data_IF_856985377914
#
_entry.id   IF_856985377914
#
_cell.length_a   1.000
_cell.length_b   1.000
_cell.length_c   1.000
_cell.angle_alpha   90.00
_cell.angle_beta   90.00
_cell.angle_gamma   90.00
#
_symmetry.space_group_name_H-M   'P 1'
#
loop_
_entity.id
_entity.type
_entity.pdbx_description
1 polymer ?
#
# COMPACT_ATOMS: atom_id res chain seq x y z
N UNK A 1 -26.04 -3.35 -13.72
CA UNK A 1 -24.80 -2.91 -13.42
C UNK A 1 -23.85 -1.71 -14.38
N UNK A 2 -23.84 -0.55 -13.96
CA UNK A 2 -23.42 0.42 -14.49
C UNK A 2 -21.51 0.12 -15.17
N UNK A 3 -21.20 0.61 -15.97
CA UNK A 3 -19.87 1.17 -16.62
C UNK A 3 -19.31 1.72 -15.27
N UNK A 4 -19.50 2.55 -14.79
CA UNK A 4 -19.17 3.05 -13.69
C UNK A 4 -19.07 2.40 -12.64
N UNK A 5 -19.96 1.29 -12.34
CA UNK A 5 -19.35 0.41 -10.79
C UNK A 5 -18.31 -0.58 -11.53
N UNK A 6 -18.51 -0.50 -12.29
CA UNK A 6 -17.44 -1.73 -12.84
C UNK A 6 -15.80 -1.06 -12.97
N UNK A 7 -15.75 0.02 -13.34
CA UNK A 7 -14.68 0.85 -13.34
C UNK A 7 -14.55 0.81 -11.68
N UNK A 8 -15.10 1.56 -11.11
CA UNK A 8 -15.00 1.29 -9.64
C UNK A 8 -14.33 0.24 -8.61
N UNK A 9 -14.66 -1.01 -8.99
CA UNK A 9 -14.64 -2.74 -8.63
C UNK A 9 -13.02 -2.60 -8.90
N UNK A 10 -12.86 -2.47 -10.43
CA UNK A 10 -11.87 -2.64 -11.33
C UNK A 10 -10.43 -1.95 -10.45
N UNK A 11 -10.84 -0.18 -10.09
CA UNK A 11 -10.11 0.39 -9.91
C UNK A 11 -9.37 0.11 -8.16
N UNK A 12 -10.42 -0.30 -7.33
CA UNK A 12 -10.41 -0.96 -6.26
C UNK A 12 -9.10 -1.92 -5.88
N UNK A 13 -9.69 -2.67 -7.21
CA UNK A 13 -8.87 -4.13 -6.86
C UNK A 13 -7.15 -3.67 -7.43
N UNK A 14 -6.81 -2.60 -8.51
CA UNK A 14 -6.21 -2.29 -8.84
C UNK A 14 -5.06 -2.02 -7.90
N UNK A 15 -5.84 -0.87 -6.77
CA UNK A 15 -5.47 -0.36 -5.62
C UNK A 15 -4.97 -1.18 -4.55
N UNK A 16 -5.43 -2.48 -4.58
CA UNK A 16 -5.22 -3.61 -3.35
C UNK A 16 -3.76 -4.33 -4.14
N UNK A 17 -3.90 -4.10 -5.85
CA UNK A 17 -2.56 -5.27 -6.20
C UNK A 17 -1.61 -4.26 -5.88
N UNK A 18 -1.21 -2.74 -6.10
CA UNK A 18 -0.49 -2.05 -6.08
C UNK A 18 -0.05 -1.68 -4.22
N UNK A 19 -1.06 -1.80 -3.35
CA UNK A 19 -0.38 -2.23 -2.25
C UNK A 19 0.52 -3.29 -1.80
N UNK A 20 -0.39 -4.60 -2.34
CA UNK A 20 0.16 -6.07 -2.13
C UNK A 20 1.80 -5.82 -2.45
N UNK A 21 2.20 -5.63 -4.18
CA UNK A 21 3.45 -5.19 -4.25
C UNK A 21 4.54 -4.18 -3.54
N UNK A 22 3.42 -2.89 -3.57
CA UNK A 22 4.52 -1.93 -2.38
C UNK A 22 4.64 -2.62 -1.22
N UNK A 23 4.45 -3.26 -0.93
CA UNK A 23 4.74 -4.26 0.82
C UNK A 23 5.38 -5.39 0.51
N UNK A 24 5.36 -5.72 -0.66
CA UNK A 24 6.61 -6.78 -1.19
C UNK A 24 7.54 -6.05 -1.22
N UNK A 25 8.06 -4.92 -2.10
CA UNK A 25 9.21 -4.27 -2.64
C UNK A 25 9.67 -3.45 -0.90
N UNK A 26 8.99 -3.15 -0.27
CA UNK A 26 9.37 -2.32 0.95
C UNK A 26 10.33 -3.41 1.78
N UNK A 27 9.20 -4.29 1.58
CA UNK A 27 10.42 -5.71 2.87
C UNK A 27 11.15 -6.08 2.50
N UNK A 28 11.83 -6.19 1.26
CA UNK A 28 12.66 -6.40 0.19
C UNK A 28 13.91 -5.46 0.73
N UNK A 29 13.86 -4.34 1.02
CA UNK A 29 14.62 -3.03 1.10
C UNK A 29 15.93 -3.09 2.14
N UNK A 30 15.39 -4.43 3.09
CA UNK A 30 16.41 -4.40 4.39
C UNK A 30 17.57 -5.44 3.76
N UNK A 31 17.14 -6.12 3.02
CA UNK A 31 17.89 -7.19 2.27
C UNK A 31 18.95 -6.54 1.30
N UNK A 32 17.91 -5.28 0.85
CA UNK A 32 19.31 -4.52 -0.52
C UNK A 32 20.84 -4.55 0.29
N UNK A 33 20.60 -4.33 1.38
CA UNK A 33 22.43 -3.68 2.49
C UNK A 33 22.35 -2.50 1.47
N UNK A 34 21.50 -1.49 1.45
CA UNK A 34 21.88 -0.04 0.87
C UNK A 34 21.60 -0.23 -0.88
N UNK A 35 21.17 -1.27 -1.19
CA UNK A 35 21.16 -1.57 -2.60
C UNK A 35 22.46 -2.35 -2.90
N UNK A 36 23.42 -2.71 -2.29
CA UNK A 36 24.70 -3.44 -2.75
C UNK A 36 24.50 -5.02 -3.31
N UNK A 37 23.48 -5.81 -2.48
CA UNK A 37 22.67 -6.81 -2.78
C UNK A 37 21.60 -6.54 -4.10
N UNK A 38 22.42 -7.80 -5.14
CA UNK A 38 21.88 -7.03 -6.36
C UNK A 38 20.42 -7.86 -6.97
N UNK A 39 19.96 -9.42 -6.20
CA UNK A 39 19.05 -9.76 -6.31
C UNK A 39 17.50 -9.10 -5.88
N UNK A 40 17.97 -8.93 -4.48
CA UNK A 40 16.79 -8.20 -3.53
C UNK A 40 16.54 -6.53 -3.93
N UNK A 41 17.41 -6.04 -4.54
CA UNK A 41 17.69 -4.95 -5.84
C UNK A 41 16.64 -4.98 -6.53
N UNK A 42 16.88 -5.36 -7.69
CA UNK A 42 15.78 -5.98 -9.05
C UNK A 42 14.80 -6.61 -8.08
N UNK A 43 14.22 -7.33 -7.69
CA UNK A 43 13.02 -7.77 -7.25
C UNK A 43 12.44 -6.67 -6.41
N UNK A 44 13.13 -5.44 -5.51
CA UNK A 44 12.38 -4.59 -4.89
C UNK A 44 12.16 -3.28 -6.36
N UNK A 45 12.96 -3.17 -6.92
CA UNK A 45 12.52 -2.62 -8.35
C UNK A 45 11.68 -3.13 -9.43
N UNK A 46 11.12 -4.02 -9.34
CA UNK A 46 10.26 -4.84 -9.78
C UNK A 46 8.58 -4.69 -9.40
N UNK A 47 8.95 -5.05 -8.00
CA UNK A 47 7.68 -5.16 -7.71
C UNK A 47 7.42 -3.31 -7.25
N UNK A 48 8.24 -2.35 -7.48
CA UNK A 48 8.09 -0.74 -7.35
C UNK A 48 7.39 -0.21 -8.60
N UNK A 49 7.80 -1.00 -9.38
CA UNK A 49 7.22 -0.32 -10.78
C UNK A 49 5.66 -1.15 -11.15
N UNK A 50 5.27 -2.20 -10.73
CA UNK A 50 4.25 -3.00 -10.82
C UNK A 50 3.49 -2.25 -9.87
N UNK A 51 3.59 -1.93 -8.71
CA UNK A 51 2.62 -1.15 -7.49
C UNK A 51 2.26 0.36 -8.29
N UNK A 52 3.28 0.85 -9.32
CA UNK A 52 3.16 2.16 -9.51
C UNK A 52 2.20 2.39 -11.00
N UNK A 53 2.63 0.94 -11.33
CA UNK A 53 1.58 0.96 -12.45
C UNK A 53 -0.01 0.83 -12.21
N UNK A 54 -0.04 -0.56 -10.99
CA UNK A 54 -1.50 -0.60 -10.47
C UNK A 54 -2.20 1.01 -10.13
N UNK A 55 -1.52 2.11 -9.48
CA UNK A 55 -1.26 2.89 -8.61
C UNK A 55 -2.43 3.57 -9.93
N UNK A 56 -1.90 4.03 -11.45
CA UNK A 56 -2.34 4.84 -12.35
C UNK A 56 -3.40 4.44 -12.76
N UNK A 57 -3.68 2.64 -12.72
CA UNK A 57 -5.34 1.69 -13.27
C UNK A 57 -6.01 2.33 -12.22
N UNK A 58 -5.39 2.42 -10.61
CA UNK A 58 -6.57 2.66 -9.74
C UNK A 58 -7.04 4.46 -10.08
N UNK A 59 -6.76 5.33 -10.48
CA UNK A 59 -6.77 6.17 -10.58
C UNK A 59 -8.04 6.65 -11.64
N UNK A 60 -7.91 5.71 -12.46
CA UNK A 60 -9.52 5.48 -13.18
C UNK A 60 -10.36 6.18 -12.91
N UNK A 61 -10.58 5.51 -11.29
CA UNK A 61 -12.16 5.78 -10.98
C UNK A 61 -12.22 6.35 -9.48
N UNK A 62 -11.20 6.75 -9.13
CA UNK A 62 -10.96 7.15 -7.41
C UNK A 62 -10.14 8.02 -7.38
N UNK A 63 -10.13 9.39 -6.59
CA UNK A 63 -9.25 10.73 -6.89
C UNK A 63 -7.83 10.71 -6.07
N UNK A 64 -7.18 10.99 -6.66
CA UNK A 64 -5.60 10.66 -6.34
C UNK A 64 -5.40 10.79 -4.86
N UNK A 65 -5.90 11.92 -4.17
CA UNK A 65 -6.49 11.94 -2.96
C UNK A 65 -6.38 10.89 -1.98
N UNK A 66 -7.86 10.10 -2.32
CA UNK A 66 -8.07 9.15 -1.49
C UNK A 66 -7.69 7.83 -2.54
N UNK A 67 -6.47 7.53 -3.22
CA UNK A 67 -5.87 6.41 -3.72
C UNK A 67 -4.70 6.53 -3.09
N UNK A 68 -3.61 7.63 -2.74
CA UNK A 68 -3.06 8.07 -1.77
C UNK A 68 -2.84 7.52 -0.39
N UNK A 69 -4.29 7.82 0.36
CA UNK A 69 -4.55 7.78 1.51
C UNK A 69 -5.18 6.04 1.91
N UNK A 70 -5.58 5.55 0.94
CA UNK A 70 -5.35 3.95 1.14
C UNK A 70 -3.89 3.84 0.72
N UNK A 71 -3.10 3.74 -0.04
CA UNK A 71 -2.31 3.25 -0.17
C UNK A 71 -0.81 3.26 0.62
N UNK A 72 -1.20 4.36 1.05
CA UNK A 72 0.05 4.80 2.45
C UNK A 72 -0.45 4.49 3.73
N UNK A 73 -1.78 4.20 3.72
CA UNK A 73 -2.30 3.81 5.19
C UNK A 73 -2.26 2.35 5.50
N UNK A 74 -3.27 1.96 4.52
CA UNK A 74 -3.01 0.21 4.32
C UNK A 74 -1.49 -0.22 4.08
N UNK A 75 -0.43 0.96 3.39
CA UNK A 75 0.39 -0.16 3.21
C UNK A 75 1.48 0.24 4.66
N UNK A 76 1.40 0.88 5.17
CA UNK A 76 2.45 1.22 6.80
C UNK A 76 1.80 0.17 7.22
N UNK A 77 0.26 -0.62 7.92
CA UNK A 77 -0.38 -0.77 8.63
C UNK A 77 0.38 -2.50 8.29
N UNK A 78 0.52 -2.34 6.97
CA UNK A 78 0.69 -4.07 6.56
C UNK A 78 2.12 -4.33 7.29
N UNK A 79 2.91 -3.24 6.33
CA UNK A 79 4.84 -3.08 6.80
C UNK A 79 4.77 -3.56 8.62
N UNK A 80 3.78 -2.57 9.40
CA UNK A 80 4.26 -3.05 10.44
C UNK A 80 3.85 -4.20 10.84
N UNK A 81 2.51 -4.81 11.01
CA UNK A 81 2.33 -6.39 10.62
C UNK A 81 3.76 -7.28 10.19
N UNK A 82 3.63 -7.23 8.82
CA UNK A 82 4.86 -8.15 8.10
C UNK A 82 6.59 -7.79 8.97
N UNK A 83 6.52 -6.64 9.25
CA UNK A 83 8.03 -6.60 9.85
C UNK A 83 7.91 -7.23 10.99
N UNK A 84 7.15 -7.02 12.07
CA UNK A 84 6.72 -7.88 13.51
C UNK A 84 7.20 -9.60 12.92
N UNK A 85 6.51 -9.78 12.13
CA UNK A 85 6.40 -11.34 12.14
C UNK A 85 7.72 -12.09 10.99
N UNK A 86 8.14 -10.98 10.64
CA UNK A 86 9.42 -11.13 9.68
C UNK A 86 11.07 -11.76 10.13
N UNK A 87 10.73 -9.81 10.62
CA UNK A 87 12.02 -9.30 11.07
C UNK A 87 12.06 -8.94 12.84
N UNK A 88 11.17 -9.85 13.42
CA UNK A 88 10.67 -9.10 14.88
C UNK A 88 10.87 -8.09 15.72
N UNK A 89 10.62 -7.41 14.50
CA UNK A 89 10.14 -5.51 14.69
C UNK A 89 9.07 -5.20 15.72
N UNK A 90 9.15 -5.08 16.77
CA UNK A 90 7.97 -4.84 17.83
C UNK A 90 7.64 -3.08 17.83
N UNK A 91 6.42 -2.52 17.92
CA UNK A 91 5.96 -1.74 18.06
C UNK A 91 5.57 -1.09 19.58
N UNK A 92 5.83 0.01 19.97
CA UNK A 92 5.19 0.08 21.43
C UNK A 92 3.96 0.49 21.67
N UNK A 93 3.15 0.67 22.51
CA UNK A 93 1.64 0.33 22.39
C UNK A 93 1.22 2.34 21.77
N UNK A 94 2.33 3.29 22.28
CA UNK A 94 1.82 4.46 21.65
C UNK A 94 1.63 4.33 19.59
N UNK A 95 2.98 3.79 19.31
CA UNK A 95 2.67 3.26 17.80
C UNK A 95 1.80 2.51 17.18
N UNK A 96 1.33 1.52 18.07
CA UNK A 96 0.01 0.86 17.48
C UNK A 96 -1.31 1.54 17.66
N UNK A 97 -1.42 2.46 18.54
CA UNK A 97 -2.37 3.37 18.56
C UNK A 97 -2.34 4.46 17.44
N UNK A 98 -1.22 4.74 16.99
CA UNK A 98 -0.68 5.97 15.47
C UNK A 98 -1.48 5.16 14.65
N UNK A 99 -1.27 3.41 14.41
CA UNK A 99 -2.04 3.30 13.40
C UNK A 99 -3.02 2.83 13.51
N UNK A 100 -3.97 2.61 14.77
CA UNK A 100 -5.26 2.52 14.39
C UNK A 100 -5.88 4.02 14.06
N UNK A 101 -5.36 4.62 14.18
CA UNK A 101 -5.79 6.40 13.95
C UNK A 101 -5.78 6.22 12.41
N UNK A 102 -5.04 6.02 11.76
CA UNK A 102 -3.80 5.60 10.34
C UNK A 102 -5.57 5.22 9.62
N UNK A 103 -5.42 4.42 10.27
CA UNK A 103 -6.69 3.08 9.63
C UNK A 103 -7.76 3.95 9.85
N UNK A 104 -8.36 4.40 10.70
CA UNK A 104 -9.77 5.41 10.85
C UNK A 104 -10.01 6.21 9.94
N UNK A 105 -8.39 7.02 9.47
CA UNK A 105 -8.92 8.05 8.79
C UNK A 105 -8.73 7.34 7.25
N UNK A 106 -8.54 6.45 7.13
CA UNK A 106 -8.57 5.79 5.21
C UNK A 106 -9.90 5.31 5.57
N UNK A 107 -10.76 4.75 6.50
CA UNK A 107 -11.70 4.34 7.17
C UNK A 107 -12.73 6.22 6.42
N UNK A 108 -12.65 7.04 7.26
CA UNK A 108 -13.62 7.85 6.89
C UNK A 108 -13.26 8.49 5.75
N UNK A 109 -11.86 8.69 4.98
CA UNK A 109 -11.05 9.28 3.66
C UNK A 109 -12.57 8.47 3.01
N UNK A 110 -12.68 7.15 2.91
CA UNK A 110 -13.48 6.36 1.93
C UNK A 110 -15.00 6.34 1.98
N UNK A 111 -15.25 6.37 2.77
CA UNK A 111 -16.68 7.09 3.27
C UNK A 111 -17.20 7.74 2.55
N UNK A 112 -16.35 9.21 3.31
CA UNK A 112 -16.89 10.19 2.88
C UNK A 112 -16.30 11.08 1.63
N UNK A 113 -15.78 10.07 0.90
CA UNK A 113 -15.49 10.50 -0.51
C UNK A 113 -16.85 11.01 -1.46
N UNK A 114 -16.36 11.43 -2.55
CA UNK A 114 -17.42 12.39 -3.45
C UNK A 114 -16.92 11.85 -5.13
N UNK A 115 -16.17 10.55 -4.86
CA UNK A 115 -15.77 9.93 -6.53
C UNK A 115 -17.01 9.50 -7.18
#
# INVERSE_FOLDING_TARGET
>A
FSIRQNLSMSAYLSLLGAIIFEVAGTLMLPLTREFSEKLPTIIMSICYFASFYFLTLALRAIPLAIVYACWSGLGVLSIAVLSYFIYGQGLSWQAILGLFLIVNGVILVNIYSTH
#
